data_IF_764437983749
#
_entry.id   IF_764437983749
#
_cell.length_a   1.000
_cell.length_b   1.000
_cell.length_c   1.000
_cell.angle_alpha   90.00
_cell.angle_beta   90.00
_cell.angle_gamma   90.00
#
_symmetry.space_group_name_H-M   'P 1'
#
loop_
_entity.id
_entity.type
_entity.pdbx_description
1 polymer ?
#
# COMPACT_ATOMS: atom_id res chain seq x y z
N UNK A 1 23.97 6.62 2.76
CA UNK A 1 23.19 5.77 3.42
C UNK A 1 22.88 7.00 4.56
N UNK A 2 21.71 6.68 5.09
CA UNK A 2 21.47 7.66 6.29
C UNK A 2 21.92 6.94 7.56
N UNK A 3 22.68 7.94 8.98
CA UNK A 3 22.83 7.30 9.95
C UNK A 3 21.86 6.95 10.85
N UNK A 4 22.29 5.22 11.67
CA UNK A 4 21.09 5.21 12.53
C UNK A 4 21.11 5.99 13.99
N UNK A 5 20.41 6.67 14.20
CA UNK A 5 20.42 6.94 15.42
C UNK A 5 18.84 6.72 16.13
N UNK A 6 18.51 7.46 17.00
CA UNK A 6 16.96 6.99 18.05
C UNK A 6 15.82 7.60 16.73
N UNK A 7 16.65 8.96 16.40
CA UNK A 7 15.49 9.81 15.96
C UNK A 7 15.01 8.84 14.55
N UNK A 8 16.15 9.04 14.01
CA UNK A 8 16.00 8.30 12.68
C UNK A 8 15.12 6.93 12.80
N UNK A 9 16.03 6.25 13.65
CA UNK A 9 14.91 4.60 13.78
C UNK A 9 13.57 5.49 14.18
N UNK A 10 12.98 5.99 14.82
CA UNK A 10 11.93 6.48 15.18
C UNK A 10 11.11 6.50 13.94
N UNK A 11 11.56 7.61 12.74
CA UNK A 11 11.00 8.33 11.76
C UNK A 11 10.93 7.16 10.78
N UNK A 12 11.88 5.95 10.63
CA UNK A 12 12.05 4.94 9.94
C UNK A 12 10.73 3.80 9.79
N UNK A 13 10.45 3.79 11.59
CA UNK A 13 9.55 2.89 11.58
C UNK A 13 7.64 3.41 11.67
N UNK A 14 7.91 4.26 11.76
CA UNK A 14 6.86 5.64 11.52
C UNK A 14 6.30 5.08 9.60
N UNK A 15 7.54 5.23 8.70
CA UNK A 15 7.39 5.18 7.43
C UNK A 15 6.66 3.66 7.24
N UNK A 16 7.68 2.51 7.49
CA UNK A 16 7.36 0.71 8.25
C UNK A 16 5.72 1.00 8.68
N UNK A 17 5.27 1.96 9.29
CA UNK A 17 3.64 1.56 9.39
C UNK A 17 2.61 2.19 8.72
N UNK A 18 2.95 3.57 7.73
CA UNK A 18 2.32 3.59 6.81
C UNK A 18 2.33 2.65 5.58
N UNK A 19 3.27 1.47 5.56
CA UNK A 19 3.39 0.44 4.78
C UNK A 19 2.63 -0.38 5.03
N UNK A 20 2.56 -0.83 5.99
CA UNK A 20 1.40 -1.63 7.09
C UNK A 20 0.23 -1.53 7.33
N UNK A 21 0.00 0.04 7.22
CA UNK A 21 -1.86 0.61 7.46
C UNK A 21 -2.20 0.56 5.67
N UNK A 22 -1.57 0.88 4.61
CA UNK A 22 -1.46 0.19 3.52
C UNK A 22 -2.42 -0.83 3.19
N UNK A 23 -1.61 -2.02 3.38
CA UNK A 23 -1.98 -3.61 3.14
C UNK A 23 -3.25 -3.43 3.78
N UNK A 24 -2.97 -3.16 5.78
CA UNK A 24 -4.35 -3.56 5.93
C UNK A 24 -5.61 -2.66 5.96
N UNK A 25 -5.40 -1.29 4.88
CA UNK A 25 -6.40 -0.71 4.44
C UNK A 25 -7.43 -1.53 2.83
N UNK A 26 -6.54 -2.16 2.44
CA UNK A 26 -6.97 -2.61 1.47
C UNK A 26 -7.03 -3.62 1.22
N UNK A 27 -6.51 -4.64 2.56
CA UNK A 27 -6.85 -6.00 2.41
C UNK A 27 -8.24 -6.39 3.72
N UNK A 28 -9.06 -5.26 4.00
CA UNK A 28 -9.58 -5.40 5.24
C UNK A 28 -10.82 -4.57 4.44
N UNK A 29 -10.45 -4.00 3.64
CA UNK A 29 -11.88 -2.47 3.27
C UNK A 29 -11.45 -1.57 4.19
N UNK A 30 -10.32 -1.37 5.61
CA UNK A 30 -10.71 -0.24 6.25
C UNK A 30 -10.23 1.34 5.89
N UNK A 31 -11.12 1.75 5.49
CA UNK A 31 -11.10 2.94 5.20
C UNK A 31 -10.00 4.41 5.62
N UNK A 32 -10.22 4.07 6.84
CA UNK A 32 -9.34 4.92 8.26
C UNK A 32 -8.42 4.38 7.83
N UNK A 33 -7.99 3.04 7.70
CA UNK A 33 -6.50 2.51 8.09
C UNK A 33 -5.62 3.30 6.75
N UNK A 34 -6.36 2.84 5.35
CA UNK A 34 -5.97 3.38 4.20
C UNK A 34 -5.63 5.27 4.56
N UNK A 35 -6.64 5.84 4.86
CA UNK A 35 -6.84 7.32 4.76
C UNK A 35 -5.05 7.65 5.56
N UNK A 36 -5.44 6.90 6.40
CA UNK A 36 -3.90 7.39 7.14
C UNK A 36 -2.63 7.07 6.75
N UNK A 37 -2.30 6.43 5.73
CA UNK A 37 -1.42 5.74 5.37
C UNK A 37 -0.72 7.16 4.10
N UNK A 38 -1.10 7.94 3.95
CA UNK A 38 -1.12 8.80 2.64
C UNK A 38 -1.25 10.34 3.48
N UNK A 39 -0.99 11.41 2.87
CA UNK A 39 -0.96 12.36 3.11
C UNK A 39 -2.43 13.21 2.29
N UNK A 40 -3.11 14.03 2.72
CA UNK A 40 -4.59 14.40 2.33
C UNK A 40 -4.14 14.69 0.73
N UNK A 41 -3.25 15.80 0.72
CA UNK A 41 -2.57 15.87 -1.04
C UNK A 41 -1.79 15.36 -1.70
N UNK A 42 -1.46 13.95 -1.04
CA UNK A 42 -0.50 13.14 -1.84
C UNK A 42 -1.60 12.67 -3.08
N UNK A 43 -0.71 12.13 -4.25
CA UNK A 43 -0.66 11.84 -5.38
C UNK A 43 -0.34 10.05 -5.43
N UNK A 44 -1.18 9.11 -6.14
CA UNK A 44 -0.83 7.74 -6.72
C UNK A 44 -1.14 7.62 -7.80
N UNK A 45 0.04 6.44 -8.05
CA UNK A 45 0.17 6.12 -9.52
C UNK A 45 0.29 4.81 -9.47
N UNK A 46 -1.06 3.93 -9.94
CA UNK A 46 -1.22 2.35 -9.56
C UNK A 46 -1.70 1.93 -10.42
N UNK A 47 -1.03 1.46 -11.16
CA UNK A 47 -1.47 0.07 -12.63
C UNK A 47 -1.99 1.18 -13.82
N UNK A 48 -2.94 1.16 -13.90
CA UNK A 48 -3.77 2.15 -14.92
C UNK A 48 -4.27 3.57 -14.12
N UNK A 49 -4.69 4.00 -13.05
CA UNK A 49 -4.72 4.98 -11.81
C UNK A 49 -3.68 5.48 -11.70
N UNK A 50 -3.90 7.19 -12.31
CA UNK A 50 -3.23 8.13 -11.91
C UNK A 50 -3.98 9.48 -11.54
N UNK A 51 -3.59 10.13 -10.31
CA UNK A 51 -4.31 10.92 -9.75
C UNK A 51 -4.15 11.11 -8.07
N UNK A 52 -4.57 11.63 -7.72
CA UNK A 52 -5.05 11.78 -6.11
C UNK A 52 -5.06 10.79 -5.09
N UNK A 53 -4.58 10.35 -4.08
CA UNK A 53 -4.77 9.61 -3.94
C UNK A 53 -6.17 9.52 -3.16
N UNK A 54 -6.76 10.63 -2.73
CA UNK A 54 -7.82 10.35 -2.17
C UNK A 54 -8.48 9.49 -3.30
N UNK A 55 -8.63 9.90 -4.44
CA UNK A 55 -9.29 9.17 -5.79
C UNK A 55 -9.00 8.17 -5.85
N UNK A 56 -7.94 7.84 -5.49
CA UNK A 56 -7.51 6.42 -5.68
C UNK A 56 -8.32 5.45 -4.57
N UNK A 57 -8.56 5.99 -3.29
CA UNK A 57 -8.73 5.60 -2.14
C UNK A 57 -10.35 4.84 -2.42
N UNK A 58 -11.20 5.81 -3.22
CA UNK A 58 -12.42 6.18 -3.37
C UNK A 58 -12.88 4.98 -4.68
N UNK A 59 -12.01 5.02 -5.32
CA UNK A 59 -11.96 3.89 -6.70
C UNK A 59 -11.84 2.49 -6.15
N UNK A 60 -10.48 2.44 -5.60
CA UNK A 60 -10.06 1.03 -4.49
C UNK A 60 -11.29 1.00 -3.73
N UNK A 61 -11.88 1.40 -2.31
CA UNK A 61 -12.67 1.01 -2.00
C UNK A 61 -14.26 0.57 -2.09
N UNK A 62 -14.37 0.73 -3.31
CA UNK A 62 -15.67 0.94 -4.45
C UNK A 62 -15.12 -0.97 -5.17
N UNK A 63 -14.12 -0.41 -5.62
CA UNK A 63 -14.13 -2.05 -6.68
C UNK A 63 -13.58 -2.93 -5.56
N UNK A 64 -13.22 -3.13 -4.73
CA UNK A 64 -12.38 -4.31 -3.78
C UNK A 64 -13.87 -5.13 -2.76
N UNK A 65 -14.78 -4.25 -2.95
CA UNK A 65 -16.17 -4.56 -2.39
C UNK A 65 -16.80 -5.99 -2.69
N UNK A 66 -16.36 -6.00 -4.19
CA UNK A 66 -16.92 -6.93 -4.76
C UNK A 66 -15.79 -8.04 -5.41
N UNK A 67 -14.22 -7.78 -4.29
CA UNK A 67 -13.58 -8.94 -4.54
C UNK A 67 -13.46 -10.00 -3.18
N UNK A 68 -12.78 -10.95 -3.71
CA UNK A 68 -12.51 -11.92 -2.34
C UNK A 68 -11.86 -11.54 -1.75
N UNK A 69 -11.48 -12.56 -0.91
CA UNK A 69 -9.97 -12.54 -0.24
C UNK A 69 -8.78 -11.59 -0.89
N UNK A 70 -8.27 -10.55 -0.09
CA UNK A 70 -7.06 -10.74 -0.70
C UNK A 70 -5.90 -10.30 0.41
N UNK A 71 -4.55 -10.29 0.44
CA UNK A 71 -3.60 -10.02 1.36
C UNK A 71 -2.52 -9.69 0.35
N UNK A 72 -1.84 -8.82 1.22
CA UNK A 72 -0.51 -7.91 0.69
C UNK A 72 0.43 -8.36 1.84
N UNK A 73 2.31 -8.58 1.48
CA UNK A 73 2.65 -8.58 2.20
C UNK A 73 3.87 -7.53 1.57
N UNK A 74 4.40 -6.92 2.65
CA UNK A 74 5.64 -5.73 2.31
C UNK A 74 7.24 -6.59 2.50
N UNK A 75 7.78 -6.52 1.93
CA UNK A 75 9.22 -7.03 2.07
C UNK A 75 10.14 -6.10 1.48
N UNK A 76 11.44 -6.07 1.67
CA UNK A 76 12.43 -5.28 1.30
C UNK A 76 12.52 -3.83 1.02
N UNK A 77 12.23 -3.62 2.28
CA UNK A 77 11.95 -2.17 2.91
C UNK A 77 13.42 -1.04 3.04
N UNK A 78 13.72 -0.32 1.73
CA UNK A 78 14.84 0.61 1.80
C UNK A 78 14.36 1.94 2.01
N UNK A 79 14.71 2.82 3.23
CA UNK A 79 14.43 3.87 3.43
C UNK A 79 15.89 4.70 3.41
N UNK A 80 15.53 6.34 2.23
CA UNK A 80 16.39 7.06 2.87
C UNK A 80 15.77 8.45 3.18
N UNK A 81 16.73 8.94 4.20
CA UNK A 81 15.92 10.29 4.92
C UNK A 81 16.82 11.39 4.69
N UNK A 82 15.35 12.50 4.03
CA UNK A 82 16.74 13.75 3.83
C UNK A 82 15.56 14.42 4.93
N UNK A 83 15.68 15.17 5.76
CA UNK A 83 15.03 16.15 6.29
C UNK A 83 13.66 15.45 6.80
N UNK A 84 13.11 16.47 6.36
CA UNK A 84 11.62 16.04 6.25
C UNK A 84 11.17 15.51 5.33
N UNK A 85 11.86 14.50 4.27
CA UNK A 85 11.04 13.86 3.29
C UNK A 85 12.14 12.58 3.38
N UNK A 86 11.47 11.39 2.81
CA UNK A 86 11.92 10.16 3.00
C UNK A 86 11.81 9.88 1.06
N UNK A 87 12.46 9.02 0.74
CA UNK A 87 12.66 8.14 -0.52
C UNK A 87 12.68 7.03 -0.20
N UNK A 88 11.55 6.40 -0.40
CA UNK A 88 11.16 4.86 0.27
C UNK A 88 11.26 3.37 -1.31
N UNK A 89 11.45 2.81 -1.12
CA UNK A 89 11.56 1.58 -2.21
C UNK A 89 11.24 0.71 -0.96
N UNK A 90 9.96 -0.39 -1.43
CA UNK A 90 9.37 -1.79 -1.42
C UNK A 90 9.06 -2.80 -2.09
N UNK A 91 9.49 -4.00 -1.75
CA UNK A 91 8.94 -5.30 -2.43
C UNK A 91 7.49 -5.33 -2.00
N UNK A 92 6.52 -6.04 -2.86
CA UNK A 92 5.02 -6.53 -2.38
C UNK A 92 5.08 -8.04 -3.36
N UNK A 93 3.84 -8.59 -2.20
CA UNK A 93 3.55 -9.85 -2.44
C UNK A 93 1.96 -9.73 -2.14
N UNK A 94 1.23 -9.93 -3.65
CA UNK A 94 -0.28 -9.84 -3.47
C UNK A 94 -0.69 -11.21 -3.74
N UNK A 95 -1.92 -11.50 -2.77
CA UNK A 95 -2.85 -12.48 -3.32
C UNK A 95 -4.17 -12.44 -3.47
N UNK A 96 -4.87 -12.36 -4.50
CA UNK A 96 -6.57 -11.67 -4.62
C UNK A 96 -7.23 -12.98 -5.07
N UNK A 97 -7.91 -13.20 -4.27
CA UNK A 97 -9.45 -14.08 -4.96
C UNK A 97 -10.62 -13.51 -6.19
N UNK A 98 -10.57 -13.94 -6.96
CA UNK A 98 -11.30 -13.56 -7.91
C UNK A 98 -12.15 -14.51 -8.93
N UNK A 99 -13.04 -13.81 -9.52
CA UNK A 99 -13.76 -14.77 -9.59
C UNK A 99 -13.41 -14.58 -11.53
N UNK A 100 -13.69 -15.95 -12.53
CA UNK A 100 -13.52 -15.95 -13.59
C UNK A 100 -14.31 -15.82 -14.24
N UNK A 101 -14.95 -15.79 -15.71
CA UNK A 101 -15.71 -15.37 -16.48
C UNK A 101 -16.85 -16.56 -16.41
N UNK A 102 -16.71 -17.56 -15.93
CA UNK A 102 -17.64 -18.85 -15.29
C UNK A 102 -18.20 -18.57 -13.86
N UNK A 103 -17.41 -17.74 -12.85
CA UNK A 103 -18.18 -17.55 -11.88
C UNK A 103 -17.18 -18.00 -11.22
N UNK A 104 -16.17 -19.01 -11.24
CA UNK A 104 -15.24 -19.80 -10.62
C UNK A 104 -14.21 -19.03 -10.28
N UNK A 105 -13.98 -19.64 -8.44
CA UNK A 105 -13.08 -18.79 -7.69
C UNK A 105 -11.62 -18.94 -8.47
N UNK A 106 -10.70 -18.15 -8.79
CA UNK A 106 -9.37 -18.02 -9.10
C UNK A 106 -8.34 -17.08 -8.50
N UNK A 107 -7.64 -17.85 -7.77
CA UNK A 107 -6.57 -16.67 -6.74
C UNK A 107 -4.94 -16.68 -7.73
N UNK A 108 -5.34 -15.67 -7.95
CA UNK A 108 -3.97 -14.45 -8.73
C UNK A 108 -2.88 -14.01 -7.72
N UNK A 109 -1.52 -14.26 -7.98
CA UNK A 109 -0.48 -13.89 -7.28
C UNK A 109 0.40 -12.78 -8.10
N UNK A 110 0.50 -11.46 -7.14
CA UNK A 110 1.18 -9.74 -7.83
C UNK A 110 2.27 -10.08 -7.27
N UNK A 111 3.42 -9.39 -7.75
CA UNK A 111 4.72 -8.99 -7.37
C UNK A 111 5.16 -7.87 -8.11
N UNK A 112 5.88 -7.33 -7.18
CA UNK A 112 6.04 -5.92 -7.65
C UNK A 112 6.99 -4.84 -6.35
N UNK A 113 7.10 -3.81 -6.82
CA UNK A 113 7.47 -2.59 -6.26
C UNK A 113 7.04 -1.21 -6.17
N UNK A 114 7.07 -1.21 -4.66
CA UNK A 114 6.18 0.77 -4.26
C UNK A 114 7.43 1.30 -4.60
#
# INVERSE_FOLDING_TARGET
>A
MTAYTLETLIDREAIRDCLYLYCRGIDRLDEKALRAAYWPDATDSHGAYKGSAAGFIDMALVKLQQAGRMVHQISNVLIELHGNEAAVESYFTAYQEEKDTNGQAIETMLCGRY
#
